data_IF_055965120779
#
_entry.id   IF_055965120779
#
_cell.length_a   1.000
_cell.length_b   1.000
_cell.length_c   1.000
_cell.angle_alpha   90.00
_cell.angle_beta   90.00
_cell.angle_gamma   90.00
#
_symmetry.space_group_name_H-M   'P 1'
#
loop_
_entity.id
_entity.type
_entity.pdbx_description
1 polymer ?
#
# COMPACT_ATOMS: atom_id res chain seq x y z
N UNK A 1 24.28 31.40 20.23
CA UNK A 1 24.03 30.69 19.37
C UNK A 1 23.36 31.75 18.22
N UNK A 2 23.77 31.77 16.81
CA UNK A 2 23.22 32.69 16.38
C UNK A 2 22.00 32.28 15.48
N UNK A 3 20.92 33.02 15.34
CA UNK A 3 19.50 32.80 14.70
C UNK A 3 19.63 32.68 13.29
N UNK A 4 19.40 32.15 12.56
CA UNK A 4 20.13 32.01 11.22
C UNK A 4 19.00 32.66 10.37
N UNK A 5 17.72 32.95 10.67
CA UNK A 5 16.64 33.58 9.95
C UNK A 5 15.68 34.88 11.16
N UNK A 6 16.54 35.40 12.02
CA UNK A 6 15.72 36.85 12.71
C UNK A 6 14.36 36.10 13.46
N UNK A 7 14.07 34.93 13.71
CA UNK A 7 12.98 34.54 14.03
C UNK A 7 13.06 34.36 15.47
N UNK A 8 12.31 34.95 16.51
CA UNK A 8 12.64 34.42 17.81
C UNK A 8 12.03 33.09 18.57
N UNK A 9 12.43 32.72 19.73
CA UNK A 9 12.04 31.64 20.19
C UNK A 9 9.82 31.42 20.53
N UNK A 10 9.61 32.64 21.14
CA UNK A 10 8.05 32.60 21.07
C UNK A 10 7.74 32.85 19.84
N UNK A 11 7.76 33.33 18.45
CA UNK A 11 7.51 33.16 17.58
C UNK A 11 7.48 32.12 16.51
N UNK A 12 8.57 30.97 16.90
CA UNK A 12 8.70 29.95 16.34
C UNK A 12 7.90 28.85 16.97
N UNK A 13 7.50 29.06 18.37
CA UNK A 13 6.70 28.55 19.14
C UNK A 13 5.38 28.38 18.42
N UNK A 14 5.05 29.67 18.70
CA UNK A 14 3.68 30.34 17.70
C UNK A 14 3.59 29.82 16.25
N UNK A 15 4.26 29.67 15.45
CA UNK A 15 4.27 29.35 14.07
C UNK A 15 4.19 28.18 14.28
N UNK A 16 4.58 26.88 15.21
CA UNK A 16 4.58 25.68 15.32
C UNK A 16 3.24 24.88 15.80
N UNK A 17 2.67 26.02 16.89
CA UNK A 17 1.33 25.89 17.29
C UNK A 17 0.42 25.85 16.47
N UNK A 18 0.24 26.89 15.56
CA UNK A 18 -0.80 27.39 14.43
C UNK A 18 -0.42 26.35 13.19
N UNK A 19 0.51 25.71 12.71
CA UNK A 19 0.85 24.87 11.14
C UNK A 19 0.00 23.85 12.09
N UNK A 20 -0.95 23.65 10.58
CA UNK A 20 -1.58 22.45 10.50
C UNK A 20 -1.24 21.69 10.01
N UNK A 21 -0.64 19.79 10.66
CA UNK A 21 0.18 18.59 10.15
C UNK A 21 -0.74 18.49 8.72
N UNK A 22 0.94 17.93 7.59
CA UNK A 22 0.23 17.74 6.44
C UNK A 22 -0.79 16.51 6.23
N UNK A 23 -1.19 16.33 5.37
CA UNK A 23 -2.48 15.35 5.19
C UNK A 23 -1.87 13.95 4.99
N UNK A 24 -2.43 12.96 5.05
CA UNK A 24 -1.61 11.77 4.79
C UNK A 24 -2.65 10.97 3.85
N UNK A 25 -2.44 10.79 3.11
CA UNK A 25 -3.22 9.97 1.52
C UNK A 25 -2.56 8.64 1.57
N UNK A 26 -3.35 7.57 2.00
CA UNK A 26 -3.16 6.23 1.36
C UNK A 26 -3.63 5.67 -0.14
N UNK A 27 -2.79 5.45 -1.07
CA UNK A 27 -3.07 5.15 -2.03
C UNK A 27 -2.68 3.32 -2.17
N UNK A 28 -3.83 2.16 -2.65
CA UNK A 28 -3.53 0.99 -2.82
C UNK A 28 -3.87 0.58 -4.70
N UNK A 29 -2.50 0.15 -4.63
CA UNK A 29 -1.96 -0.20 -6.37
C UNK A 29 -1.85 -1.72 -6.76
N UNK A 30 -2.23 -2.20 -7.72
CA UNK A 30 -2.02 -3.08 -8.05
C UNK A 30 -1.26 -3.14 -8.97
N UNK A 31 -0.18 -4.45 -9.04
CA UNK A 31 1.06 -4.36 -9.92
C UNK A 31 0.55 -4.35 -11.69
N UNK A 32 0.73 -3.52 -12.06
CA UNK A 32 0.38 -3.13 -13.74
C UNK A 32 -0.71 -2.21 -13.88
N UNK A 33 -1.25 -1.59 -13.05
CA UNK A 33 -2.80 -0.54 -12.84
C UNK A 33 -2.00 0.69 -13.07
N UNK A 34 -2.78 1.21 -14.00
CA UNK A 34 -2.73 2.83 -13.78
C UNK A 34 -2.85 3.49 -12.67
N UNK A 35 -2.03 4.72 -11.90
CA UNK A 35 -2.72 5.37 -11.20
C UNK A 35 -2.69 6.68 -11.64
N UNK A 36 -3.46 7.57 -10.32
CA UNK A 36 -2.46 9.15 -10.18
C UNK A 36 -1.98 9.41 -9.09
N UNK A 37 -1.18 10.26 -8.49
CA UNK A 37 -0.92 10.70 -7.19
C UNK A 37 -1.34 12.02 -6.90
N UNK A 38 -2.53 12.44 -7.13
CA UNK A 38 -2.55 13.96 -6.41
C UNK A 38 -2.70 14.02 -5.15
N UNK A 39 -2.00 15.76 -5.33
CA UNK A 39 -1.24 16.32 -3.67
C UNK A 39 -2.58 16.90 -2.79
N UNK A 40 -2.92 16.77 -1.83
CA UNK A 40 -4.26 17.58 -0.82
C UNK A 40 -4.03 18.76 -1.32
N UNK A 41 -5.00 19.39 -1.54
CA UNK A 41 -4.92 21.70 -1.86
C UNK A 41 -5.31 21.37 -0.27
N UNK A 42 -4.45 22.46 0.40
CA UNK A 42 -4.46 23.23 1.32
C UNK A 42 -4.68 24.40 1.20
N UNK A 43 -5.86 25.28 1.04
CA UNK A 43 -6.46 26.54 0.68
C UNK A 43 -6.30 26.36 -0.90
N UNK A 44 -5.56 27.63 -1.37
CA UNK A 44 -5.42 28.44 -3.11
C UNK A 44 -4.15 27.62 -3.46
N UNK A 45 -4.29 26.93 -4.45
CA UNK A 45 -2.79 26.18 -5.16
C UNK A 45 -2.29 27.63 -6.17
N UNK A 46 -1.68 28.30 -5.27
CA UNK A 46 -1.19 28.97 -5.82
C UNK A 46 0.19 29.56 -6.84
N UNK A 47 0.44 27.94 -6.80
CA UNK A 47 1.84 27.38 -7.63
C UNK A 47 2.52 26.37 -7.51
N UNK A 48 3.13 25.67 -8.51
CA UNK A 48 3.60 24.14 -8.80
C UNK A 48 3.60 23.18 -7.68
N UNK A 49 3.48 22.48 -7.96
CA UNK A 49 3.23 20.72 -6.82
C UNK A 49 5.12 20.55 -7.00
N UNK A 50 5.82 20.70 -5.60
CA UNK A 50 7.22 20.41 -5.45
C UNK A 50 6.94 18.67 -4.69
N UNK A 51 7.60 17.38 -5.35
CA UNK A 51 7.41 16.39 -4.59
C UNK A 51 8.85 15.85 -4.19
N UNK A 52 8.90 15.44 -2.83
CA UNK A 52 10.15 15.05 -2.20
C UNK A 52 9.43 13.26 -1.91
N UNK A 53 10.90 12.86 -1.73
CA UNK A 53 11.12 11.38 -0.94
C UNK A 53 11.20 11.27 0.16
N UNK A 54 10.20 10.80 0.77
CA UNK A 54 10.04 10.12 1.88
C UNK A 54 10.76 8.90 2.57
N UNK A 55 11.80 8.52 3.51
CA UNK A 55 11.99 7.63 3.72
C UNK A 55 11.05 6.46 3.62
N UNK A 56 11.51 5.24 3.29
CA UNK A 56 10.49 4.49 3.30
C UNK A 56 10.32 3.53 4.92
N UNK A 57 10.83 3.66 5.36
CA UNK A 57 10.51 3.19 6.88
C UNK A 57 9.65 4.11 7.72
N UNK A 58 8.44 3.45 8.12
CA UNK A 58 7.35 4.50 8.42
C UNK A 58 7.77 5.31 10.02
N UNK A 59 8.75 4.86 10.90
CA UNK A 59 9.15 5.36 12.32
C UNK A 59 10.08 6.67 11.24
N UNK A 60 10.84 6.48 10.46
CA UNK A 60 11.54 7.73 10.25
C UNK A 60 11.03 8.56 9.50
N UNK A 61 9.89 8.15 8.83
CA UNK A 61 8.93 9.25 8.34
C UNK A 61 8.20 10.11 9.39
N UNK A 62 7.91 8.97 10.09
CA UNK A 62 7.22 10.10 10.95
C UNK A 62 7.84 11.08 12.24
N UNK A 63 9.09 10.89 12.58
CA UNK A 63 10.24 11.19 13.13
C UNK A 63 10.68 12.54 12.12
N UNK A 64 10.81 12.29 10.42
CA UNK A 64 11.01 13.66 10.06
C UNK A 64 9.73 14.65 10.38
N UNK A 65 8.50 14.25 9.77
CA UNK A 65 7.40 14.98 9.81
C UNK A 65 7.37 15.74 11.11
N UNK A 66 7.52 15.33 12.29
CA UNK A 66 7.45 15.22 13.71
C UNK A 66 8.07 16.87 13.98
N UNK A 67 9.80 16.38 13.71
CA UNK A 67 10.90 17.05 13.63
C UNK A 67 10.71 18.77 12.85
N UNK A 68 10.06 18.53 11.68
CA UNK A 68 9.61 19.77 10.84
C UNK A 68 8.35 20.34 11.41
N UNK A 69 7.77 20.27 12.07
CA UNK A 69 6.73 20.63 12.93
C UNK A 69 7.38 21.33 14.17
N UNK A 70 8.16 21.12 14.62
CA UNK A 70 8.97 21.10 16.08
C UNK A 70 9.66 23.02 15.98
N UNK A 71 9.29 23.53 16.84
CA UNK A 71 9.95 25.19 17.17
C UNK A 71 11.48 25.27 15.94
N UNK A 72 12.14 24.43 17.09
CA UNK A 72 13.29 24.31 16.40
C UNK A 72 13.92 24.56 14.85
N UNK A 73 13.11 23.52 14.51
CA UNK A 73 12.97 23.36 13.12
C UNK A 73 12.47 24.78 12.11
N UNK A 74 11.28 25.37 12.82
CA UNK A 74 10.89 26.53 12.45
C UNK A 74 12.26 27.71 12.83
N UNK A 75 12.67 27.88 13.79
CA UNK A 75 13.82 28.60 13.91
C UNK A 75 15.03 28.31 13.39
N UNK A 76 15.50 27.47 12.57
CA UNK A 76 16.43 27.10 11.86
C UNK A 76 16.01 27.07 10.40
N UNK A 77 14.54 26.73 9.57
CA UNK A 77 14.35 27.01 8.35
C UNK A 77 12.99 28.15 8.02
N UNK A 78 12.59 28.33 9.29
CA UNK A 78 11.38 29.34 9.14
C UNK A 78 10.20 28.73 8.48
N UNK A 79 10.33 27.43 8.19
CA UNK A 79 9.13 26.77 7.84
C UNK A 79 9.01 25.32 7.44
N UNK A 80 7.60 24.67 7.68
CA UNK A 80 8.23 22.91 7.41
C UNK A 80 8.71 22.68 6.07
N UNK A 81 7.99 23.32 5.08
CA UNK A 81 8.54 22.56 4.11
C UNK A 81 9.85 23.02 3.77
N UNK A 82 10.86 24.22 4.17
CA UNK A 82 12.14 24.46 4.24
C UNK A 82 12.75 23.61 4.97
N UNK A 83 12.54 22.90 6.39
CA UNK A 83 13.03 21.53 6.41
C UNK A 83 12.79 20.28 6.09
N UNK A 84 12.13 20.15 5.65
CA UNK A 84 11.58 18.50 3.90
C UNK A 84 12.87 19.02 3.08
N UNK A 85 12.92 20.37 2.77
CA UNK A 85 13.72 20.44 1.53
C UNK A 85 15.08 20.37 1.99
N UNK A 86 15.87 20.79 3.26
CA UNK A 86 17.10 20.27 3.63
C UNK A 86 16.84 18.94 3.83
N UNK A 87 15.76 18.12 4.34
CA UNK A 87 16.71 16.88 4.55
C UNK A 87 16.02 15.59 4.12
N UNK A 88 14.93 16.48 3.34
CA UNK A 88 14.52 15.37 2.09
C UNK A 88 15.54 15.54 0.57
N UNK A 89 15.80 14.26 -0.68
CA UNK A 89 15.47 14.01 -1.75
C UNK A 89 14.47 15.09 -2.28
N UNK A 90 15.07 15.98 -2.95
CA UNK A 90 13.61 16.28 -4.12
C UNK A 90 13.31 15.37 -5.42
N UNK A 91 12.18 15.14 -5.79
CA UNK A 91 11.91 14.35 -6.81
C UNK A 91 12.24 15.14 -8.27
N UNK A 92 13.33 15.03 -9.40
CA UNK A 92 13.86 16.02 -9.92
C UNK A 92 12.58 14.89 -11.27
N UNK A 93 12.04 15.90 -11.62
CA UNK A 93 10.53 15.62 -12.38
C UNK A 93 10.97 15.26 -13.91
N UNK A 94 12.22 16.18 -14.39
CA UNK A 94 12.70 15.97 -15.76
C UNK A 94 14.05 14.13 -15.08
N UNK A 95 14.57 14.39 -14.56
CA UNK A 95 15.19 12.92 -14.57
C UNK A 95 14.30 11.57 -14.53
N UNK A 96 13.12 12.06 -13.51
CA UNK A 96 12.31 11.06 -13.64
C UNK A 96 11.37 10.22 -14.25
N UNK A 97 11.56 11.37 -15.74
CA UNK A 97 10.56 11.50 -16.74
C UNK A 97 11.38 10.40 -18.10
N UNK A 98 12.74 11.00 -17.88
CA UNK A 98 13.55 9.83 -18.95
C UNK A 98 13.88 8.94 -17.70
N UNK A 99 14.03 8.64 -16.63
CA UNK A 99 14.21 7.23 -16.09
C UNK A 99 13.06 6.16 -16.48
N UNK A 100 12.24 6.94 -16.57
CA UNK A 100 10.92 6.10 -16.20
C UNK A 100 10.22 5.76 -17.83
N UNK A 101 10.84 6.29 -18.76
CA UNK A 101 10.82 6.18 -19.93
C UNK A 101 9.60 6.57 -20.77
N UNK A 102 8.85 7.06 -20.02
CA UNK A 102 7.44 7.73 -20.51
C UNK A 102 6.42 6.88 -19.48
N UNK A 103 6.94 6.11 -18.23
CA UNK A 103 5.65 5.38 -17.91
C UNK A 103 5.35 6.68 -16.85
N UNK A 104 6.15 7.27 -16.15
CA UNK A 104 5.72 7.94 -15.15
C UNK A 104 5.59 9.86 -16.74
N UNK A 105 4.53 10.09 -15.93
CA UNK A 105 4.15 11.39 -16.86
C UNK A 105 3.58 12.68 -15.79
N UNK A 106 3.43 13.77 -16.23
CA UNK A 106 2.75 14.92 -15.18
C UNK A 106 1.81 15.87 -15.81
N UNK A 107 0.38 15.93 -15.17
CA UNK A 107 -0.64 15.91 -15.88
C UNK A 107 -0.40 17.97 -15.78
N UNK A 108 -1.11 18.64 -15.92
CA UNK A 108 -1.34 20.66 -16.02
C UNK A 108 -1.58 21.04 -14.60
N UNK A 109 -2.05 19.62 -13.93
CA UNK A 109 -2.09 20.56 -12.01
C UNK A 109 -1.10 19.69 -11.88
N UNK A 110 0.07 19.45 -12.10
CA UNK A 110 1.42 18.79 -11.61
C UNK A 110 1.17 17.52 -10.53
N UNK A 111 0.47 16.76 -10.81
CA UNK A 111 -0.14 15.52 -10.54
C UNK A 111 1.21 15.03 -10.80
N UNK A 112 1.32 13.21 -10.48
CA UNK A 112 2.57 12.40 -11.14
C UNK A 112 1.21 11.51 -11.71
N UNK A 113 1.23 11.33 -12.58
CA UNK A 113 0.62 9.90 -12.96
C UNK A 113 1.56 9.08 -13.63
N UNK A 114 0.76 7.89 -12.78
CA UNK A 114 1.59 6.84 -13.27
C UNK A 114 1.01 5.70 -14.23
N UNK A 115 1.21 5.67 -15.66
CA UNK A 115 0.81 4.75 -16.34
C UNK A 115 0.96 2.79 -16.09
N UNK A 116 1.93 2.45 -14.75
CA UNK A 116 2.10 1.53 -14.67
C UNK A 116 2.78 1.72 -13.65
N UNK A 117 2.20 0.59 -12.08
CA UNK A 117 2.19 0.17 -11.09
C UNK A 117 3.48 -0.58 -10.90
N UNK A 118 4.53 -0.59 -10.58
CA UNK A 118 6.02 -2.15 -10.74
C UNK A 118 6.10 -2.14 -9.25
N UNK A 119 5.79 -3.06 -8.17
CA UNK A 119 5.96 -2.80 -7.01
C UNK A 119 7.34 -3.12 -7.05
N UNK A 120 8.66 -3.66 -7.42
CA UNK A 120 9.66 -4.55 -7.11
C UNK A 120 10.81 -3.18 -7.75
N UNK A 121 10.29 -2.18 -8.68
CA UNK A 121 10.95 -0.78 -9.18
C UNK A 121 10.82 0.19 -8.34
N UNK A 122 9.51 0.38 -8.00
CA UNK A 122 9.25 1.61 -7.32
C UNK A 122 8.93 1.69 -6.04
N UNK A 123 8.81 0.72 -5.89
CA UNK A 123 8.72 0.25 -3.91
C UNK A 123 9.54 -0.04 -3.19
N UNK A 124 9.88 -0.48 -1.82
CA UNK A 124 10.51 -1.20 -0.99
C UNK A 124 9.74 -1.86 -0.18
N UNK A 125 10.30 -3.11 0.32
CA UNK A 125 9.34 -3.33 1.88
C UNK A 125 9.75 -2.92 2.78
N UNK A 126 8.61 -2.63 3.56
CA UNK A 126 8.95 -1.86 5.27
C UNK A 126 9.74 -2.78 6.14
N UNK A 127 10.57 -2.28 6.52
CA UNK A 127 11.37 -3.09 7.78
C UNK A 127 10.37 -2.47 9.07
N UNK A 128 9.99 -3.67 9.39
CA UNK A 128 8.73 -4.09 10.97
C UNK A 128 7.08 -4.21 10.73
N UNK A 129 6.87 -4.71 9.23
CA UNK A 129 5.46 -5.16 8.91
C UNK A 129 5.93 -6.76 9.16
N UNK A 130 5.21 -7.09 10.03
CA UNK A 130 5.50 -8.24 10.26
C UNK A 130 5.14 -9.73 9.29
N UNK A 131 4.51 -9.33 8.28
CA UNK A 131 4.31 -9.91 7.81
C UNK A 131 5.01 -9.60 6.01
N UNK A 132 5.63 -8.87 5.76
CA UNK A 132 6.34 -8.13 4.78
C UNK A 132 5.39 -8.10 3.88
N UNK A 133 4.04 -7.77 3.73
CA UNK A 133 2.84 -8.03 2.90
C UNK A 133 2.55 -7.17 1.19
N UNK A 134 3.03 -5.85 1.84
CA UNK A 134 2.90 -4.86 0.85
C UNK A 134 4.11 -3.93 0.82
N UNK A 135 5.53 -4.02 -0.54
CA UNK A 135 6.29 -2.81 -0.80
C UNK A 135 5.40 -1.73 -0.67
N UNK A 136 6.04 -0.28 -0.31
CA UNK A 136 5.35 0.76 -0.18
C UNK A 136 6.92 1.72 -0.94
N UNK A 137 5.85 3.08 -1.45
CA UNK A 137 7.13 4.50 -0.95
C UNK A 137 6.08 5.14 -0.38
N UNK A 138 7.08 6.30 -0.08
CA UNK A 138 6.28 7.76 0.68
C UNK A 138 6.84 8.63 -0.13
N UNK A 139 5.83 9.67 -0.53
CA UNK A 139 6.47 10.85 -0.77
C UNK A 139 5.54 11.91 0.04
N UNK A 140 6.06 12.99 0.27
CA UNK A 140 5.90 14.25 0.36
C UNK A 140 5.15 15.39 -0.61
N UNK A 141 4.56 15.95 -0.44
CA UNK A 141 3.92 17.16 -1.50
C UNK A 141 4.11 18.61 -0.81
N UNK A 142 4.52 19.74 -1.83
CA UNK A 142 4.40 20.59 -1.17
C UNK A 142 4.02 21.38 -2.30
N UNK A 143 2.96 21.97 -2.31
CA UNK A 143 1.87 23.15 -2.74
C UNK A 143 3.35 24.59 -3.23
N UNK A 144 3.63 24.94 -4.10
CA UNK A 144 4.92 26.18 -4.29
C UNK A 144 6.85 25.27 -4.42
N UNK A 145 7.64 25.94 -4.28
CA UNK A 145 8.88 25.63 -4.52
C UNK A 145 9.56 25.97 -2.71
N UNK A 146 9.39 25.06 -2.26
CA UNK A 146 10.51 25.13 -1.03
C UNK A 146 11.91 25.51 -0.96
N UNK A 147 12.54 25.19 -1.99
CA UNK A 147 13.91 25.79 -2.18
C UNK A 147 13.93 27.21 -2.76
N UNK A 148 12.77 27.76 -3.19
CA UNK A 148 12.53 28.75 -4.50
C UNK A 148 13.22 30.04 -3.43
N UNK A 149 13.25 31.11 -3.91
CA UNK A 149 12.97 32.67 -2.85
C UNK A 149 11.81 32.95 -2.50
N UNK A 150 10.84 32.50 -2.55
CA UNK A 150 9.41 32.79 -2.18
C UNK A 150 9.02 31.42 -1.14
N UNK A 151 9.45 31.13 -0.29
CA UNK A 151 9.75 29.93 0.75
C UNK A 151 7.86 30.13 1.36
N UNK A 152 7.91 31.65 1.95
CA UNK A 152 6.99 31.60 2.59
C UNK A 152 5.31 31.28 1.95
N UNK A 153 5.20 31.02 0.19
CA UNK A 153 3.97 30.65 -0.40
C UNK A 153 4.19 29.17 -0.43
N UNK A 154 5.15 28.18 0.14
CA UNK A 154 5.70 26.78 -0.11
C UNK A 154 4.73 26.38 1.28
N UNK A 155 3.58 25.52 1.15
CA UNK A 155 2.82 25.33 2.26
C UNK A 155 2.96 22.97 1.58
N UNK A 156 3.65 22.79 2.94
CA UNK A 156 3.73 21.28 3.25
C UNK A 156 2.16 20.61 3.34
N UNK A 157 1.42 20.00 2.20
CA UNK A 157 0.25 19.60 1.86
C UNK A 157 -0.11 18.62 2.15
N UNK A 158 0.61 17.75 2.31
CA UNK A 158 0.25 15.95 2.42
C UNK A 158 1.74 15.05 2.21
N UNK A 159 1.26 14.05 2.55
CA UNK A 159 2.47 13.22 2.79
C UNK A 159 1.22 11.88 1.97
N UNK A 160 2.29 11.50 0.83
CA UNK A 160 1.27 10.11 0.21
C UNK A 160 1.81 9.13 0.59
N UNK A 161 1.33 7.79 0.26
CA UNK A 161 1.51 6.85 1.01
C UNK A 161 1.50 5.60 -0.29
N UNK A 162 1.79 5.06 -0.89
CA UNK A 162 1.92 4.43 -2.03
C UNK A 162 2.08 2.97 -1.50
N UNK A 163 1.00 1.73 -1.60
CA UNK A 163 1.05 0.55 -0.88
C UNK A 163 0.20 -0.31 -2.29
N UNK A 164 1.84 -1.18 -3.03
CA UNK A 164 1.56 -2.26 -4.25
C UNK A 164 1.43 -3.45 -3.66
N UNK A 165 0.27 -3.88 -4.30
CA UNK A 165 -0.29 -5.38 -4.57
C UNK A 165 0.15 -6.13 -5.35
N UNK A 166 1.13 -7.14 -5.07
CA UNK A 166 1.83 -7.98 -5.91
C UNK A 166 1.12 -9.00 -6.37
N UNK A 167 1.10 -8.74 -7.93
CA UNK A 167 -0.16 -9.96 -8.53
C UNK A 167 0.71 -11.85 -8.14
N UNK A 168 2.31 -11.78 -8.33
CA UNK A 168 2.50 -13.18 -7.81
C UNK A 168 1.61 -13.92 -6.53
N UNK A 169 1.90 -13.19 -5.51
CA UNK A 169 1.38 -13.52 -4.34
C UNK A 169 -0.18 -14.03 -3.88
N UNK A 170 -0.98 -13.25 -5.12
CA UNK A 170 -2.31 -14.17 -5.44
C UNK A 170 -2.45 -14.95 -6.46
N UNK A 171 -1.96 -14.83 -7.66
CA UNK A 171 -1.54 -16.10 -8.26
C UNK A 171 -1.24 -17.47 -7.51
N UNK A 172 -0.10 -17.44 -7.08
CA UNK A 172 0.57 -18.71 -6.62
C UNK A 172 -0.42 -19.05 -5.62
N UNK A 173 -1.77 -18.39 -4.73
CA UNK A 173 -2.57 -18.41 -3.57
C UNK A 173 -3.45 -19.61 -4.48
N UNK A 174 -4.23 -18.59 -5.29
CA UNK A 174 -5.10 -18.99 -6.36
C UNK A 174 -4.87 -20.40 -7.52
N UNK A 175 -3.81 -20.51 -8.12
CA UNK A 175 -3.20 -21.84 -8.54
C UNK A 175 -2.74 -22.67 -7.55
N UNK A 176 -2.46 -22.69 -6.25
CA UNK A 176 -2.30 -23.19 -5.10
C UNK A 176 -3.21 -24.11 -4.76
N UNK A 177 -4.29 -23.22 -4.53
CA UNK A 177 -6.06 -23.55 -4.09
C UNK A 177 -6.77 -24.62 -5.01
N UNK A 178 -6.66 -23.69 -6.40
CA UNK A 178 -7.52 -24.78 -8.10
C UNK A 178 -6.26 -26.49 -7.78
N UNK A 179 -5.26 -26.39 -8.21
CA UNK A 179 -4.95 -28.00 -8.10
C UNK A 179 -4.93 -28.69 -6.62
N UNK A 180 -5.24 -28.45 -5.66
CA UNK A 180 -5.56 -28.82 -4.42
C UNK A 180 -6.97 -28.83 -4.32
N UNK A 181 -8.02 -27.96 -4.89
CA UNK A 181 -9.59 -28.48 -5.49
C UNK A 181 -9.53 -29.56 -6.33
N UNK A 182 -8.90 -29.52 -7.19
CA UNK A 182 -8.99 -30.24 -8.44
C UNK A 182 -8.52 -31.41 -8.27
N UNK A 183 -7.77 -31.75 -7.20
CA UNK A 183 -6.95 -33.21 -7.08
C UNK A 183 -8.15 -33.42 -5.98
N UNK A 184 -7.99 -32.82 -4.43
CA UNK A 184 -8.80 -33.27 -3.09
C UNK A 184 -10.27 -33.52 -3.64
N UNK A 185 -11.33 -32.79 -3.80
CA UNK A 185 -12.46 -33.05 -4.37
C UNK A 185 -12.77 -34.54 -5.26
N UNK A 186 -12.09 -34.81 -6.24
CA UNK A 186 -12.91 -36.07 -7.00
C UNK A 186 -12.08 -37.30 -5.73
N UNK A 187 -10.72 -37.03 -5.10
CA UNK A 187 -10.56 -38.47 -4.42
C UNK A 187 -11.25 -38.16 -3.28
N UNK A 188 -11.87 -36.94 -2.46
CA UNK A 188 -13.08 -37.37 -1.03
C UNK A 188 -14.08 -37.44 -2.06
N UNK A 189 -14.66 -37.72 -2.98
CA UNK A 189 -16.06 -37.80 -3.63
C UNK A 189 -15.81 -39.52 -4.16
N UNK A 190 -14.87 -39.60 -4.55
CA UNK A 190 -14.42 -41.55 -4.93
C UNK A 190 -14.52 -41.90 -3.56
N UNK A 191 -13.66 -41.76 -2.86
CA UNK A 191 -13.59 -42.25 -1.11
C UNK A 191 -14.64 -42.31 -0.67
N UNK A 192 -15.89 -41.14 -0.61
CA UNK A 192 -17.16 -41.69 -0.32
C UNK A 192 -18.25 -42.10 -1.03
N UNK A 193 -18.51 -42.33 -2.48
CA UNK A 193 -18.77 -43.14 -3.05
C UNK A 193 -18.34 -44.89 -2.50
N UNK A 194 -17.04 -44.65 -2.83
CA UNK A 194 -16.89 -46.27 -1.78
C UNK A 194 -17.15 -46.25 -0.84
N UNK A 195 -17.38 -46.06 0.29
CA UNK A 195 -17.81 -45.74 1.54
C UNK A 195 -19.66 -46.42 1.77
N UNK A 196 -19.85 -45.05 0.86
CA UNK A 196 -21.74 -45.88 0.39
C UNK A 196 -21.73 -46.62 0.03
N UNK A 197 -21.05 -47.29 -0.91
CA UNK A 197 -21.28 -48.82 -1.89
C UNK A 197 -21.03 -49.68 -1.21
N UNK A 198 -19.53 -49.52 -0.29
CA UNK A 198 -19.87 -50.79 1.06
C UNK A 198 -20.65 -50.78 1.66
N UNK A 199 -21.11 -49.45 2.45
CA UNK A 199 -22.55 -49.34 3.56
C UNK A 199 -23.76 -49.78 2.48
N UNK A 200 -23.94 -50.14 1.55
CA UNK A 200 -24.88 -50.55 0.98
C UNK A 200 -25.14 -51.90 0.70
N UNK A 201 -23.53 -52.93 0.43
CA UNK A 201 -23.36 -53.83 0.43
C UNK A 201 -23.57 -54.96 1.81
N UNK A 202 -23.09 -54.28 2.74
CA UNK A 202 -23.16 -54.44 4.14
C UNK A 202 -24.71 -54.48 4.65
N UNK A 203 -25.52 -53.79 4.12
CA UNK A 203 -26.94 -53.60 4.66
C UNK A 203 -27.60 -54.77 3.93
N UNK A 204 -27.28 -54.68 2.97
CA UNK A 204 -28.10 -55.42 2.11
C UNK A 204 -28.02 -57.39 2.72
N UNK A 205 -26.45 -57.21 2.37
CA UNK A 205 -25.93 -58.90 3.30
C UNK A 205 -26.46 -59.45 4.55
N UNK A 206 -26.75 -58.06 5.34
CA UNK A 206 -27.33 -58.33 6.56
C UNK A 206 -28.73 -58.33 6.30
N UNK A 207 -29.33 -57.91 5.88
CA UNK A 207 -31.04 -57.94 5.27
C UNK A 207 -31.35 -59.35 4.89
N UNK A 208 -30.03 -59.99 3.81
CA UNK A 208 -30.65 -61.17 3.33
C UNK A 208 -30.08 -62.56 4.50
N UNK A 209 -28.90 -62.03 5.16
CA UNK A 209 -28.41 -63.16 6.20
C UNK A 209 -29.64 -63.13 7.31
N UNK A 210 -30.09 -62.40 7.62
CA UNK A 210 -31.37 -62.33 8.54
C UNK A 210 -32.59 -62.95 7.52
N UNK A 211 -32.72 -62.24 7.09
CA UNK A 211 -33.88 -63.29 6.19
C UNK A 211 -33.71 -64.83 5.84
N UNK A 212 -32.45 -65.60 5.66
CA UNK A 212 -32.05 -66.59 5.70
C UNK A 212 -32.13 -67.37 6.74
N UNK A 213 -31.57 -66.80 7.84
CA UNK A 213 -31.56 -67.38 9.30
C UNK A 213 -33.07 -67.04 9.66
N UNK A 214 -34.25 -66.80 8.88
CA UNK A 214 -35.29 -66.60 9.85
C UNK A 214 -35.95 -67.63 9.02
N UNK A 215 -35.51 -68.60 7.86
CA UNK A 215 -36.02 -69.50 7.21
C UNK A 215 -37.01 -68.90 5.92
N UNK A 216 -36.99 -67.42 6.31
CA UNK A 216 -37.76 -66.91 4.88
C UNK A 216 -36.83 -66.78 3.19
N UNK A 217 -37.40 -67.91 2.24
CA UNK A 217 -36.54 -67.54 1.36
C UNK A 217 -37.35 -66.49 0.16
N UNK A 218 -37.01 -65.40 -0.01
CA UNK A 218 -37.53 -64.38 -0.13
C UNK A 218 -37.82 -64.49 -1.92
N UNK A 219 -38.98 -64.85 -2.44
CA UNK A 219 -39.09 -65.10 -3.64
C UNK A 219 -38.41 -63.73 -4.87
N UNK A 220 -37.82 -63.72 -5.80
CA UNK A 220 -38.18 -62.40 -6.62
C UNK A 220 -38.96 -61.65 -6.86
N UNK A 221 -39.37 -60.56 -6.89
CA UNK A 221 -40.73 -59.80 -7.00
C UNK A 221 -40.21 -59.59 -8.57
N UNK A 222 -40.85 -59.73 -9.32
CA UNK A 222 -40.95 -59.24 -10.81
C UNK A 222 -41.66 -58.09 -10.94
#
# INVERSE_FOLDING_TARGET
MANSRGMTNDSAEDASNDITKPETKEIHVKDGDRYVISCPIRGTAHSPISWFRLPTESDNATDLIQSALSPTAFMAFGTASGWLAYHATQVNLTTLLKQSRGRISIDPAYHLIYAEARSSLDCSYEKGDKFFRKPSFRLACVHGDARGSNIKWSDWSGVIIVKALVRWTHLEALTGFSTATAILMPALLAVLTIALSIKCLMDERKSKLKAAAVGRTQRPNM
#
